data_IF_879559537212
#
_entry.id   IF_879559537212
#
_cell.length_a   1.000
_cell.length_b   1.000
_cell.length_c   1.000
_cell.angle_alpha   90.00
_cell.angle_beta   90.00
_cell.angle_gamma   90.00
#
_symmetry.space_group_name_H-M   'P 1'
#
loop_
_entity.id
_entity.type
_entity.pdbx_description
1 polymer ?
#
# COMPACT_ATOMS: atom_id res chain seq x y z
N UNK A 1 14.72 -15.64 24.16
CA UNK A 1 13.63 -15.48 23.12
C UNK A 1 13.25 -14.22 22.43
N UNK A 2 13.98 -13.89 21.04
CA UNK A 2 13.62 -12.83 20.22
C UNK A 2 12.06 -12.95 20.21
N UNK A 3 11.23 -11.57 19.74
CA UNK A 3 9.88 -11.32 19.94
C UNK A 3 9.22 -11.75 18.37
N UNK A 4 8.73 -12.96 18.32
CA UNK A 4 7.93 -13.31 16.57
C UNK A 4 7.03 -12.17 16.54
N UNK A 5 6.75 -11.12 17.91
CA UNK A 5 5.74 -10.18 17.74
C UNK A 5 5.86 -8.72 17.08
N UNK A 6 7.28 -8.73 16.48
CA UNK A 6 7.75 -8.02 15.46
C UNK A 6 7.81 -7.76 13.78
N UNK A 7 7.90 -9.43 13.58
CA UNK A 7 8.00 -10.27 12.42
C UNK A 7 6.71 -10.60 11.86
N UNK A 8 5.16 -10.77 12.83
CA UNK A 8 3.99 -10.75 12.65
C UNK A 8 3.23 -9.37 12.08
N UNK A 9 3.74 -8.23 13.08
CA UNK A 9 3.43 -6.83 12.60
C UNK A 9 4.09 -6.40 11.59
N UNK A 10 4.89 -6.52 10.95
CA UNK A 10 5.93 -6.36 9.81
C UNK A 10 5.13 -7.52 8.38
N UNK A 11 5.01 -8.73 8.92
CA UNK A 11 4.50 -9.35 7.17
C UNK A 11 3.23 -8.90 7.28
N UNK A 12 2.23 -8.48 8.19
CA UNK A 12 0.81 -7.95 7.82
C UNK A 12 0.73 -6.74 7.51
N UNK A 13 1.65 -5.48 7.82
CA UNK A 13 2.06 -4.66 6.78
C UNK A 13 2.26 -4.29 6.05
N UNK A 14 3.30 -5.24 5.62
CA UNK A 14 3.79 -5.46 4.29
C UNK A 14 2.84 -6.10 3.23
N UNK A 15 2.14 -6.85 3.71
CA UNK A 15 0.51 -7.28 3.08
C UNK A 15 -0.87 -6.61 2.80
N UNK A 16 -0.97 -5.11 4.02
CA UNK A 16 -1.89 -4.30 3.38
C UNK A 16 -0.94 -3.40 2.55
N UNK A 17 0.14 -2.99 2.62
CA UNK A 17 0.63 -2.41 1.26
C UNK A 17 0.92 -2.97 0.09
N UNK A 18 1.10 -4.03 -0.08
CA UNK A 18 0.93 -4.93 -1.37
C UNK A 18 -0.56 -4.52 -1.67
N UNK A 19 -1.47 -5.18 -0.95
CA UNK A 19 -3.03 -4.80 -1.24
C UNK A 19 -3.11 -3.28 -1.65
N UNK A 20 -2.82 -2.34 -1.40
CA UNK A 20 -3.25 -1.14 -1.60
C UNK A 20 -2.47 -0.93 -2.70
N UNK A 21 -1.17 -0.97 -3.54
CA UNK A 21 -0.29 -0.97 -4.15
C UNK A 21 -1.10 -1.70 -5.11
N UNK A 22 -1.38 -3.03 -5.39
CA UNK A 22 -2.39 -4.04 -6.13
C UNK A 22 -3.42 -2.96 -6.98
N UNK A 23 -4.12 -2.72 -5.99
CA UNK A 23 -5.56 -1.65 -5.94
C UNK A 23 -4.82 -0.67 -6.85
N UNK A 24 -3.95 0.23 -6.52
CA UNK A 24 -3.46 1.29 -7.34
C UNK A 24 -2.96 0.49 -8.83
N UNK A 25 -2.44 -0.53 -8.73
CA UNK A 25 -2.47 -1.10 -10.40
C UNK A 25 -3.70 -1.30 -11.19
N UNK A 26 -4.89 -1.44 -10.64
CA UNK A 26 -6.01 -1.28 -11.44
C UNK A 26 -6.65 -0.43 -11.75
N UNK A 27 -6.12 0.76 -10.93
CA UNK A 27 -6.64 2.32 -11.38
C UNK A 27 -6.14 2.91 -12.64
N UNK A 28 -6.71 3.51 -13.66
CA UNK A 28 -6.53 4.94 -14.59
C UNK A 28 -5.10 5.32 -13.99
N UNK A 29 -4.15 4.77 -14.71
CA UNK A 29 -2.84 5.76 -14.79
C UNK A 29 -2.10 5.70 -13.68
N UNK A 30 -2.88 4.63 -12.60
CA UNK A 30 -2.09 4.34 -11.23
C UNK A 30 -2.54 5.57 -9.83
N UNK A 31 -3.95 6.30 -10.34
CA UNK A 31 -4.27 6.83 -9.59
C UNK A 31 -5.62 7.03 -8.80
N UNK A 32 -5.31 7.39 -7.88
CA UNK A 32 -6.80 7.18 -7.08
C UNK A 32 -7.15 8.26 -5.90
N UNK A 33 -8.07 8.97 -5.75
CA UNK A 33 -8.72 8.99 -4.48
C UNK A 33 -9.05 8.87 -3.42
N UNK A 34 -8.60 9.44 -2.41
CA UNK A 34 -8.57 8.93 -0.96
C UNK A 34 -9.85 8.04 -0.79
N UNK A 35 -11.21 9.35 -0.92
CA UNK A 35 -12.82 8.95 -1.13
C UNK A 35 -12.92 7.58 -1.54
N UNK A 36 -12.07 6.96 -2.83
CA UNK A 36 -12.80 5.65 -3.36
C UNK A 36 -11.62 4.23 -2.69
N UNK A 37 -10.40 5.02 -2.16
CA UNK A 37 -9.49 3.96 -1.45
C UNK A 37 -10.07 3.85 0.11
N UNK A 38 -11.25 4.68 0.48
CA UNK A 38 -11.97 4.26 1.82
C UNK A 38 -13.13 3.59 1.64
N UNK A 39 -13.74 3.77 0.37
CA UNK A 39 -14.79 3.40 0.00
C UNK A 39 -14.54 1.52 -0.47
N UNK A 40 -13.42 1.68 -0.91
CA UNK A 40 -13.10 0.19 -1.65
C UNK A 40 -12.15 -0.60 -1.05
N UNK A 41 -11.52 -0.26 -0.45
CA UNK A 41 -10.11 -0.91 -0.01
C UNK A 41 -10.18 -0.72 1.37
N UNK A 42 -10.52 -0.27 2.14
CA UNK A 42 -9.80 0.41 3.53
C UNK A 42 -10.48 -0.81 4.62
N UNK A 43 -11.76 -1.81 4.61
CA UNK A 43 -12.41 -2.87 4.94
C UNK A 43 -11.47 -3.83 5.19
N UNK A 44 -10.65 -4.06 3.92
CA UNK A 44 -9.63 -5.32 3.62
C UNK A 44 -8.36 -4.96 4.52
N UNK A 45 -8.21 -3.62 4.93
CA UNK A 45 -6.63 -3.48 5.65
C UNK A 45 -6.52 -3.83 7.29
N UNK A 46 -5.78 -4.53 7.50
CA UNK A 46 -5.62 -5.11 8.49
C UNK A 46 -5.15 -3.76 9.91
N UNK A 47 -4.81 -2.94 9.02
CA UNK A 47 -4.29 -1.86 9.83
C UNK A 47 -4.61 -0.32 9.05
N UNK A 48 -4.66 0.53 10.21
CA UNK A 48 -5.05 2.13 9.70
C UNK A 48 -4.54 2.24 8.40
N UNK A 49 -5.31 3.47 7.29
CA UNK A 49 -4.98 3.37 6.33
C UNK A 49 -3.94 4.58 6.23
N UNK A 50 -4.35 5.58 6.95
CA UNK A 50 -3.21 5.85 7.25
C UNK A 50 -1.49 5.62 7.75
N UNK A 51 -1.84 4.30 8.33
CA UNK A 51 -0.40 3.86 8.69
C UNK A 51 0.08 3.43 7.17
N UNK A 52 -0.67 2.40 6.70
CA UNK A 52 0.07 1.90 5.17
C UNK A 52 0.44 3.02 4.24
N UNK A 53 -0.22 4.03 4.06
CA UNK A 53 0.13 5.19 3.23
C UNK A 53 1.40 5.91 3.89
N UNK A 54 1.41 6.31 5.07
CA UNK A 54 2.72 6.88 5.67
C UNK A 54 4.00 6.05 5.33
N UNK A 55 3.79 4.36 5.82
CA UNK A 55 4.73 3.40 4.98
C UNK A 55 4.96 3.54 3.22
N UNK A 56 4.15 3.36 2.71
CA UNK A 56 4.34 3.31 1.13
C UNK A 56 4.61 4.72 0.67
N UNK A 57 4.62 5.76 1.24
CA UNK A 57 4.96 7.33 1.40
C UNK A 57 6.46 7.49 1.20
N UNK A 58 6.79 7.08 2.66
CA UNK A 58 8.42 6.68 2.71
C UNK A 58 9.34 5.82 2.45
N UNK A 59 8.66 4.66 1.45
CA UNK A 59 9.38 3.73 0.48
C UNK A 59 9.69 4.27 -0.72
N UNK A 60 8.71 5.49 -1.09
CA UNK A 60 8.69 6.48 -2.60
C UNK A 60 8.11 5.24 -3.37
N UNK A 61 7.22 4.30 -2.87
CA UNK A 61 5.88 3.59 -3.41
C UNK A 61 4.90 4.35 -4.12
N UNK A 62 4.16 5.32 -3.21
CA UNK A 62 3.05 5.91 -3.92
C UNK A 62 3.83 8.13 -3.70
N UNK A 63 3.43 8.63 -3.98
CA UNK A 63 3.02 10.25 -3.78
C UNK A 63 1.48 10.58 -3.46
N UNK A 64 1.79 11.27 -2.83
CA UNK A 64 0.11 11.81 -2.10
C UNK A 64 0.36 13.12 -2.72
N UNK A 65 -0.80 13.71 -3.37
CA UNK A 65 -1.31 14.98 -3.95
C UNK A 65 -2.41 15.61 -3.42
N UNK A 66 -2.57 16.55 -2.53
CA UNK A 66 -3.59 17.28 -2.41
C UNK A 66 -5.25 15.88 -1.51
N UNK A 67 -5.57 15.80 -2.45
CA UNK A 67 -6.98 14.81 -2.30
C UNK A 67 -6.35 12.99 -2.93
N UNK A 68 -5.57 13.09 -3.76
CA UNK A 68 -5.04 11.69 -4.34
C UNK A 68 -4.16 11.16 -4.04
N UNK A 69 -3.63 9.70 -4.47
CA UNK A 69 -2.56 8.82 -4.53
C UNK A 69 -2.12 8.39 -5.89
N UNK A 70 -1.16 8.61 -6.23
CA UNK A 70 -0.48 8.19 -7.24
C UNK A 70 0.67 7.12 -7.15
N UNK A 71 0.53 6.08 -7.68
CA UNK A 71 1.89 5.05 -8.32
C UNK A 71 2.85 5.75 -8.54
N UNK A 72 3.99 5.55 -8.00
CA UNK A 72 5.27 5.62 -8.86
C UNK A 72 5.43 4.38 -9.64
N UNK A 73 6.82 4.43 -10.33
CA UNK A 73 7.27 3.64 -11.29
C UNK A 73 7.82 2.63 -10.53
N UNK A 74 9.31 3.41 -8.98
CA UNK A 74 9.18 2.18 -8.29
C UNK A 74 8.11 1.69 -7.27
N UNK A 75 7.25 1.47 -7.26
CA UNK A 75 6.17 1.32 -6.47
C UNK A 75 5.20 -0.13 -7.63
N UNK A 76 5.50 -0.17 -8.91
CA UNK A 76 4.92 -0.83 -9.38
C UNK A 76 5.77 -1.76 -9.61
N UNK A 77 7.12 -1.67 -9.96
CA UNK A 77 8.21 -2.67 -10.08
C UNK A 77 8.29 -3.54 -8.82
N UNK A 78 7.79 -2.79 -7.99
CA UNK A 78 7.99 -3.54 -6.09
C UNK A 78 6.53 -4.81 -6.30
N UNK A 79 5.31 -3.74 -6.81
CA UNK A 79 4.05 -5.24 -6.89
C UNK A 79 4.63 -6.32 -8.02
N UNK A 80 5.46 -6.20 -8.97
CA UNK A 80 5.99 -6.53 -10.24
C UNK A 80 6.66 -8.25 -9.40
N UNK A 81 8.02 -7.89 -8.81
CA UNK A 81 8.58 -8.53 -7.89
C UNK A 81 8.10 -9.39 -6.84
N UNK A 82 6.88 -9.06 -6.25
CA UNK A 82 6.18 -9.51 -5.08
C UNK A 82 5.18 -10.62 -5.84
N UNK A 83 4.79 -10.35 -7.26
CA UNK A 83 4.23 -11.40 -7.85
C UNK A 83 3.90 -12.71 -7.98
N UNK A 84 5.93 -12.82 -8.46
CA UNK A 84 5.95 -14.09 -8.68
C UNK A 84 6.84 -14.72 -7.24
N UNK A 85 6.30 -14.55 -6.34
CA UNK A 85 7.04 -15.15 -5.10
C UNK A 85 5.72 -15.98 -4.44
#
# INVERSE_FOLDING_TARGET
MQSNLCLQLHSSLHMDSLTLLRYLTLQPMGICHFAEIQSSITDYLSHPIDKVLNTLQSSDCIHLKENRIALTDFGLDFVEMNNYT
#
